data_IF_743539742429
#
_entry.id   IF_743539742429
#
_cell.length_a   1.000
_cell.length_b   1.000
_cell.length_c   1.000
_cell.angle_alpha   90.00
_cell.angle_beta   90.00
_cell.angle_gamma   90.00
#
_symmetry.space_group_name_H-M   'P 1'
#
loop_
_entity.id
_entity.type
_entity.pdbx_description
1 polymer ?
#
# COMPACT_ATOMS: atom_id res chain seq x y z
N UNK A 1 -9.37 -30.01 -3.59
CA UNK A 1 -8.08 -29.39 -4.40
C UNK A 1 -8.78 -29.66 -5.86
N UNK A 2 -9.20 -30.68 -6.19
CA UNK A 2 -9.52 -30.88 -7.89
C UNK A 2 -11.17 -29.94 -8.53
N UNK A 3 -12.06 -29.58 -7.30
CA UNK A 3 -13.24 -28.49 -7.51
C UNK A 3 -12.64 -27.49 -7.40
N UNK A 4 -11.88 -26.90 -6.81
CA UNK A 4 -11.33 -25.76 -6.86
C UNK A 4 -10.41 -24.98 -8.04
N UNK A 5 -10.15 -25.98 -9.08
CA UNK A 5 -8.70 -25.44 -9.95
C UNK A 5 -10.06 -25.78 -11.24
N UNK A 6 -11.47 -26.65 -11.12
CA UNK A 6 -12.29 -26.19 -12.08
C UNK A 6 -13.18 -25.29 -12.03
N UNK A 7 -13.16 -24.25 -10.75
CA UNK A 7 -13.57 -23.13 -10.41
C UNK A 7 -13.01 -22.08 -11.40
N UNK A 8 -11.95 -22.16 -10.68
CA UNK A 8 -10.67 -20.80 -11.10
C UNK A 8 -10.68 -21.34 -12.84
N UNK A 9 -10.42 -22.18 -13.45
CA UNK A 9 -10.91 -22.18 -14.54
C UNK A 9 -12.07 -22.19 -15.81
N UNK A 10 -12.82 -22.13 -15.17
CA UNK A 10 -14.23 -21.59 -15.49
C UNK A 10 -14.12 -19.68 -15.66
N UNK A 11 -13.22 -19.06 -15.06
CA UNK A 11 -13.71 -17.74 -14.79
C UNK A 11 -12.40 -17.07 -15.86
N UNK A 12 -13.39 -16.41 -16.69
CA UNK A 12 -12.16 -15.52 -18.03
C UNK A 12 -11.75 -14.29 -17.29
N UNK A 13 -10.26 -14.44 -16.35
CA UNK A 13 -10.03 -13.44 -16.18
C UNK A 13 -9.45 -12.20 -16.65
N UNK A 14 -9.33 -12.31 -17.76
CA UNK A 14 -8.89 -11.63 -19.44
C UNK A 14 -9.85 -10.96 -19.86
N UNK A 15 -11.06 -11.59 -19.36
CA UNK A 15 -12.31 -10.80 -19.85
C UNK A 15 -12.48 -9.20 -19.52
N UNK A 16 -12.06 -8.76 -20.93
CA UNK A 16 -12.39 -7.24 -20.88
C UNK A 16 -14.06 -6.81 -20.61
N UNK A 17 -14.23 -5.49 -19.83
CA UNK A 17 -15.63 -4.80 -19.84
C UNK A 17 -15.33 -3.32 -19.56
N UNK A 18 -16.60 -2.60 -19.50
CA UNK A 18 -16.28 -1.18 -19.10
C UNK A 18 -16.52 -1.08 -17.75
N UNK A 19 -15.93 -0.09 -16.90
CA UNK A 19 -16.09 -0.34 -15.17
C UNK A 19 -17.55 -0.29 -15.08
N UNK A 20 -18.00 -0.46 -14.29
CA UNK A 20 -19.43 -0.88 -13.55
C UNK A 20 -19.36 -0.63 -12.21
N UNK A 21 -20.29 0.45 -11.94
CA UNK A 21 -20.46 0.81 -10.30
C UNK A 21 -20.69 -0.03 -9.61
N UNK A 22 -21.35 -1.43 -9.95
CA UNK A 22 -21.87 -2.53 -9.55
C UNK A 22 -21.19 -3.07 -8.82
N UNK A 23 -19.54 -3.18 -9.44
CA UNK A 23 -17.85 -3.92 -9.44
C UNK A 23 -17.69 -3.28 -7.70
N UNK A 24 -18.00 -1.69 -7.58
CA UNK A 24 -17.79 -1.07 -6.20
C UNK A 24 -18.32 -1.86 -5.00
N UNK A 25 -19.41 -2.46 -5.28
CA UNK A 25 -19.31 -3.55 -4.05
C UNK A 25 -19.25 -4.44 -3.75
N UNK A 26 -17.92 -5.05 -4.45
CA UNK A 26 -16.67 -5.57 -3.85
C UNK A 26 -16.05 -5.30 -2.87
N UNK A 27 -15.66 -3.60 -2.91
CA UNK A 27 -14.66 -3.10 -2.16
C UNK A 27 -15.35 -3.28 -1.02
N UNK A 28 -16.35 -2.72 -1.09
CA UNK A 28 -17.06 -3.01 0.46
C UNK A 28 -17.27 -4.38 0.92
N UNK A 29 -16.95 -5.40 0.45
CA UNK A 29 -16.88 -6.91 1.00
C UNK A 29 -15.81 -7.09 1.19
N UNK A 30 -14.32 -6.35 0.58
CA UNK A 30 -13.23 -6.77 1.06
C UNK A 30 -12.70 -5.65 2.06
N UNK A 31 -13.23 -4.50 2.11
CA UNK A 31 -13.32 -3.90 3.40
C UNK A 31 -13.93 -4.21 4.73
N UNK A 32 -14.87 -5.23 4.29
CA UNK A 32 -15.23 -6.10 5.57
C UNK A 32 -14.70 -7.31 5.97
N UNK A 33 -13.82 -7.78 4.86
CA UNK A 33 -12.92 -9.02 4.80
C UNK A 33 -11.80 -8.77 5.53
N UNK A 34 -11.30 -7.72 5.15
CA UNK A 34 -9.92 -7.75 5.84
C UNK A 34 -9.86 -7.48 7.17
N UNK A 35 -10.68 -6.82 8.24
CA UNK A 35 -11.04 -7.00 9.53
C UNK A 35 -11.57 -8.07 10.53
N UNK A 36 -12.07 -9.20 10.03
CA UNK A 36 -12.19 -10.26 10.39
C UNK A 36 -11.14 -11.18 9.73
N UNK A 37 -10.14 -11.19 8.88
CA UNK A 37 -9.28 -12.07 8.32
C UNK A 37 -7.81 -11.91 9.57
N UNK A 38 -7.76 -10.34 9.99
CA UNK A 38 -7.31 -9.77 10.68
C UNK A 38 -6.84 -10.10 12.15
N UNK A 39 -8.25 -10.49 12.45
CA UNK A 39 -8.76 -10.85 13.38
C UNK A 39 -8.23 -12.53 14.01
N UNK A 40 -8.26 -13.33 12.79
CA UNK A 40 -8.66 -14.49 12.84
C UNK A 40 -6.60 -14.53 13.18
N UNK A 41 -5.89 -13.97 12.15
CA UNK A 41 -4.68 -14.29 11.82
C UNK A 41 -3.71 -13.72 13.78
N UNK A 42 -4.95 -12.63 13.80
CA UNK A 42 -4.25 -12.08 14.80
C UNK A 42 -4.16 -13.37 16.31
N UNK A 43 -5.25 -13.68 16.40
CA UNK A 43 -5.38 -14.98 17.14
C UNK A 43 -4.82 -15.92 17.15
N UNK A 44 -4.61 -16.46 16.29
CA UNK A 44 -4.29 -17.71 15.71
C UNK A 44 -2.62 -17.88 15.08
N UNK A 45 -2.38 -17.05 14.42
CA UNK A 45 -0.89 -17.41 13.88
C UNK A 45 -0.25 -16.03 14.64
N UNK A 46 -0.16 -14.70 14.76
CA UNK A 46 0.81 -13.70 14.96
C UNK A 46 0.98 -13.63 16.29
N UNK A 47 -0.10 -13.96 17.02
CA UNK A 47 0.17 -14.02 18.93
C UNK A 47 1.07 -14.88 19.20
N UNK A 48 1.15 -16.15 17.94
CA UNK A 48 1.97 -17.43 18.82
C UNK A 48 3.17 -16.65 17.75
N UNK A 49 3.42 -16.49 16.73
CA UNK A 49 4.80 -15.90 16.26
C UNK A 49 5.20 -15.52 17.13
N UNK A 50 4.74 -13.94 17.07
CA UNK A 50 5.50 -13.10 18.00
C UNK A 50 6.00 -13.87 19.52
N UNK A 51 4.97 -14.19 20.22
CA UNK A 51 5.60 -14.75 21.00
C UNK A 51 7.09 -15.90 21.12
N UNK A 52 7.10 -16.39 20.43
CA UNK A 52 8.10 -17.12 19.78
C UNK A 52 9.11 -16.64 18.93
N UNK A 53 9.36 -15.60 18.69
CA UNK A 53 9.83 -14.68 17.55
C UNK A 53 11.15 -13.91 19.06
N UNK A 54 9.99 -13.40 19.63
CA UNK A 54 10.76 -12.10 20.61
C UNK A 54 10.96 -13.17 21.84
N UNK A 55 10.76 -14.05 22.11
CA UNK A 55 11.00 -14.93 23.67
C UNK A 55 11.44 -16.21 23.74
N UNK A 56 11.91 -16.66 21.97
CA UNK A 56 12.01 -18.07 22.58
C UNK A 56 11.58 -18.62 22.67
N UNK A 57 12.50 -20.30 23.76
CA UNK A 57 12.62 -21.13 24.56
C UNK A 57 12.18 -20.57 25.75
N UNK A 58 12.28 -19.53 26.37
CA UNK A 58 12.50 -18.98 27.54
C UNK A 58 11.69 -18.69 28.19
N UNK A 59 10.74 -19.87 28.95
CA UNK A 59 9.33 -19.97 29.52
C UNK A 59 9.12 -18.68 30.84
N UNK A 60 9.93 -18.19 30.89
CA UNK A 60 9.81 -17.94 32.40
C UNK A 60 10.39 -16.26 32.14
N UNK A 61 9.52 -15.46 31.40
CA UNK A 61 10.02 -13.87 31.74
C UNK A 61 8.40 -13.87 31.61
N UNK A 62 7.88 -13.24 32.85
CA UNK A 62 6.65 -12.63 33.34
C UNK A 62 5.94 -11.82 31.63
N UNK A 63 5.09 -12.58 31.06
CA UNK A 63 4.59 -12.52 29.85
C UNK A 63 3.37 -11.36 30.28
N UNK A 64 3.35 -10.87 31.18
CA UNK A 64 2.03 -10.13 31.53
C UNK A 64 2.62 -8.25 31.73
N UNK A 65 3.76 -8.35 31.73
CA UNK A 65 4.71 -6.78 31.54
C UNK A 65 3.94 -6.24 30.50
N UNK A 66 3.54 -4.45 31.26
CA UNK A 66 3.23 -3.58 30.26
C UNK A 66 3.77 -3.68 28.45
N UNK A 67 5.11 -4.19 28.78
CA UNK A 67 6.07 -3.32 27.96
C UNK A 67 6.32 -4.91 26.99
N UNK A 68 6.60 -5.58 27.34
CA UNK A 68 6.24 -7.26 26.12
C UNK A 68 4.65 -7.39 25.81
N UNK A 69 3.87 -6.96 26.05
CA UNK A 69 2.33 -6.79 25.78
C UNK A 69 2.84 -5.67 24.84
N UNK A 70 3.11 -4.98 25.31
CA UNK A 70 3.10 -3.79 24.16
C UNK A 70 4.14 -3.78 22.99
N UNK A 71 5.29 -4.89 22.65
CA UNK A 71 6.34 -5.28 21.78
C UNK A 71 5.39 -6.58 21.31
N UNK A 72 4.56 -7.43 21.53
CA UNK A 72 4.15 -8.30 20.98
C UNK A 72 2.92 -7.54 20.19
N UNK A 73 2.35 -6.40 20.49
CA UNK A 73 1.20 -5.94 20.00
C UNK A 73 1.61 -5.04 18.41
N UNK A 74 3.13 -4.36 18.70
CA UNK A 74 3.34 -3.82 17.57
C UNK A 74 4.19 -5.18 16.44
N UNK A 75 4.79 -5.99 16.93
CA UNK A 75 5.02 -7.27 15.79
C UNK A 75 3.41 -7.70 15.03
N UNK A 76 2.19 -7.95 16.14
CA UNK A 76 1.36 -8.31 15.35
C UNK A 76 0.58 -7.40 14.24
N UNK A 77 0.71 -5.94 14.55
CA UNK A 77 0.45 -5.21 13.73
C UNK A 77 1.45 -5.29 12.51
N UNK A 78 2.77 -5.12 12.70
CA UNK A 78 3.81 -5.79 11.59
C UNK A 78 3.40 -6.78 11.09
N UNK A 79 3.07 -7.47 11.45
CA UNK A 79 2.97 -9.24 10.72
C UNK A 79 1.67 -9.28 9.74
N UNK A 80 0.61 -7.72 10.57
CA UNK A 80 -0.29 -8.48 9.62
C UNK A 80 -0.32 -6.95 8.26
N UNK A 81 0.21 -6.06 8.64
CA UNK A 81 0.58 -5.03 7.31
C UNK A 81 1.59 -5.77 6.23
N UNK A 82 2.79 -6.75 6.60
CA UNK A 82 3.62 -7.70 5.84
C UNK A 82 2.48 -8.70 4.87
N UNK A 83 1.49 -9.28 5.63
CA UNK A 83 0.85 -10.18 4.80
C UNK A 83 0.04 -9.23 4.08
N UNK A 84 -0.73 -8.12 4.29
CA UNK A 84 -1.28 -7.67 2.90
C UNK A 84 -0.32 -7.06 1.92
N UNK A 85 0.24 -5.91 2.54
CA UNK A 85 1.38 -5.71 1.20
C UNK A 85 2.18 -6.84 0.59
N UNK A 86 2.68 -7.96 0.82
CA UNK A 86 3.09 -9.37 -0.43
C UNK A 86 2.11 -9.96 -0.53
N UNK A 87 0.87 -9.93 -0.12
CA UNK A 87 -0.49 -10.07 -0.78
C UNK A 87 -0.50 -8.96 -2.28
N UNK A 88 -0.97 -8.26 -1.61
CA UNK A 88 -0.93 -7.09 -2.72
C UNK A 88 -0.51 -7.27 -4.02
N UNK A 89 1.11 -7.07 -3.48
CA UNK A 89 2.06 -6.72 -4.57
C UNK A 89 2.32 -7.91 -5.65
N UNK A 90 2.36 -9.42 -4.80
CA UNK A 90 2.26 -10.48 -5.78
C UNK A 90 1.05 -10.37 -7.19
N UNK A 91 0.28 -9.72 -6.72
CA UNK A 91 -1.50 -10.09 -7.55
C UNK A 91 -1.00 -8.77 -8.42
N UNK A 92 -0.69 -7.26 -7.79
CA UNK A 92 -0.36 -6.21 -8.80
C UNK A 92 0.31 -6.58 -9.61
N UNK A 93 1.76 -6.92 -9.64
CA UNK A 93 2.94 -7.53 -10.38
C UNK A 93 2.45 -8.70 -11.35
N UNK A 94 1.40 -9.48 -11.15
CA UNK A 94 0.87 -11.05 -11.48
C UNK A 94 -0.58 -10.47 -12.23
N UNK A 95 -1.20 -8.75 -12.36
CA UNK A 95 -2.07 -8.38 -13.16
C UNK A 95 -1.27 -7.38 -13.62
N UNK A 96 -0.77 -6.93 -13.74
CA UNK A 96 0.36 -6.14 -14.42
C UNK A 96 1.36 -6.39 -14.89
N UNK A 97 2.02 -6.92 -14.63
CA UNK A 97 3.39 -7.01 -15.56
C UNK A 97 3.74 -7.41 -16.51
N UNK A 98 2.69 -7.80 -17.58
CA UNK A 98 2.59 -8.66 -18.56
C UNK A 98 1.51 -7.91 -19.39
N UNK A 99 1.42 -6.98 -18.96
CA UNK A 99 0.68 -5.91 -20.05
C UNK A 99 1.66 -4.37 -20.43
N UNK A 100 1.15 -4.31 -21.76
CA UNK A 100 2.26 -2.88 -22.37
C UNK A 100 2.68 -1.65 -21.53
N UNK A 101 1.43 -1.44 -20.60
CA UNK A 101 1.18 0.06 -20.22
C UNK A 101 2.20 -0.40 -19.15
N UNK A 102 2.86 -1.87 -18.34
CA UNK A 102 3.83 -1.88 -17.69
C UNK A 102 5.02 -0.76 -17.63
N UNK A 103 5.62 -0.79 -19.31
CA UNK A 103 6.59 -0.83 -19.28
C UNK A 103 6.67 0.57 -20.16
N UNK A 104 5.52 1.13 -20.90
CA UNK A 104 5.59 2.70 -21.68
C UNK A 104 3.94 3.16 -21.10
N UNK A 105 4.46 4.30 -20.73
CA UNK A 105 3.31 5.27 -20.54
C UNK A 105 1.95 5.57 -21.28
N UNK A 106 2.51 5.76 -23.14
CA UNK A 106 1.78 5.54 -23.69
C UNK A 106 0.35 4.64 -23.74
N UNK A 107 0.16 3.86 -23.66
CA UNK A 107 -0.69 2.69 -23.29
C UNK A 107 -1.66 2.95 -21.67
N UNK A 108 -1.36 3.78 -20.91
CA UNK A 108 -1.94 4.17 -19.88
C UNK A 108 -3.18 5.43 -20.43
N UNK A 109 -3.21 5.49 -21.73
CA UNK A 109 -3.92 6.34 -22.38
C UNK A 109 -4.61 5.47 -23.79
N UNK A 110 -3.92 4.93 -24.30
CA UNK A 110 -4.20 4.47 -25.73
C UNK A 110 -4.28 2.86 -25.77
N UNK A 111 -5.45 2.56 -25.87
CA UNK A 111 -5.52 1.16 -26.51
C UNK A 111 -5.38 -0.29 -27.44
N UNK A 112 -6.09 -0.67 -27.78
CA UNK A 112 -5.59 -1.31 -29.20
C UNK A 112 -6.32 -1.40 -30.11
N UNK A 113 -5.92 -1.00 -31.18
CA UNK A 113 -7.00 -0.26 -32.65
C UNK A 113 -6.94 1.44 -32.17
N UNK A 114 -7.83 1.79 -32.72
CA UNK A 114 -7.89 3.60 -32.53
C UNK A 114 -8.95 3.98 -31.07
N UNK A 115 -8.76 2.84 -30.19
CA UNK A 115 -9.20 3.18 -28.87
C UNK A 115 -8.63 4.11 -27.57
N UNK A 116 -9.12 4.88 -27.52
CA UNK A 116 -8.47 5.94 -26.51
C UNK A 116 -9.20 6.24 -25.30
N UNK A 117 -8.52 7.03 -23.89
CA UNK A 117 -9.85 7.23 -22.79
C UNK A 117 -10.72 8.34 -23.58
N UNK A 118 -11.96 7.86 -23.37
CA UNK A 118 -12.36 7.59 -22.01
C UNK A 118 -13.02 5.74 -22.08
N UNK A 119 -12.73 5.48 -23.55
CA UNK A 119 -13.63 4.06 -23.98
C UNK A 119 -12.48 2.92 -23.29
N UNK A 120 -11.50 3.01 -22.44
CA UNK A 120 -10.79 2.11 -22.45
C UNK A 120 -11.18 1.18 -21.53
N UNK A 121 -11.59 -0.47 -22.09
CA UNK A 121 -11.91 -1.47 -20.70
C UNK A 121 -10.74 -1.90 -20.17
N UNK A 122 -11.72 -2.87 -19.43
CA UNK A 122 -10.70 -3.21 -17.96
C UNK A 122 -10.85 -4.81 -17.82
N UNK A 123 -9.76 -5.07 -17.49
CA UNK A 123 -9.68 -6.58 -17.70
C UNK A 123 -10.49 -7.19 -16.52
N UNK A 124 -11.32 -8.48 -16.13
CA UNK A 124 -11.43 -8.74 -14.88
C UNK A 124 -10.71 -8.92 -13.87
N UNK A 125 -9.65 -9.10 -13.82
CA UNK A 125 -8.36 -9.49 -13.04
C UNK A 125 -7.80 -7.83 -12.29
N UNK A 126 -7.40 -7.09 -13.33
CA UNK A 126 -7.27 -5.43 -12.65
C UNK A 126 -8.43 -4.84 -12.13
N UNK A 127 -9.69 -5.23 -12.49
CA UNK A 127 -11.27 -4.98 -11.61
C UNK A 127 -10.77 -5.49 -10.20
N UNK A 128 -10.49 -6.75 -10.16
CA UNK A 128 -10.50 -7.47 -8.27
C UNK A 128 -9.19 -7.03 -7.90
N UNK A 129 -8.00 -6.62 -8.60
CA UNK A 129 -7.00 -5.94 -7.93
C UNK A 129 -7.21 -4.90 -7.49
N UNK A 130 -8.24 -3.92 -7.82
CA UNK A 130 -8.68 -2.53 -7.71
C UNK A 130 -9.81 -2.68 -6.26
N UNK A 131 -10.74 -3.55 -6.56
CA UNK A 131 -11.92 -3.98 -5.64
C UNK A 131 -11.04 -4.61 -4.19
N UNK A 132 -9.70 -4.94 -4.24
CA UNK A 132 -8.97 -5.89 -3.19
C UNK A 132 -8.06 -4.27 -2.35
N UNK A 133 -7.22 -3.89 -3.23
CA UNK A 133 -6.19 -2.72 -2.57
C UNK A 133 -8.04 -1.31 -2.23
N UNK A 134 -8.53 -1.30 -2.80
CA UNK A 134 -9.47 -0.31 -2.77
C UNK A 134 -10.30 -0.46 -0.69
N UNK A 135 -10.72 -1.92 -0.97
CA UNK A 135 -11.23 -2.48 0.34
C UNK A 135 -10.35 -2.03 1.37
N UNK A 136 -9.27 -3.07 1.32
CA UNK A 136 -8.05 -2.99 2.49
C UNK A 136 -7.74 -0.99 2.77
N UNK A 137 -7.40 -0.59 1.78
CA UNK A 137 -6.96 1.05 2.12
C UNK A 137 -8.50 1.81 2.52
N UNK A 138 -9.74 1.36 2.20
CA UNK A 138 -11.12 1.55 3.29
C UNK A 138 -11.09 1.35 4.43
N UNK A 139 -10.67 0.03 4.36
CA UNK A 139 -10.47 -0.19 6.11
C UNK A 139 -9.43 0.14 7.05
N UNK A 140 -8.51 0.31 6.34
CA UNK A 140 -7.39 0.97 6.67
C UNK A 140 -6.99 2.56 7.50
N UNK A 141 -8.61 3.27 6.61
CA UNK A 141 -9.07 4.79 7.72
C UNK A 141 -9.21 4.41 8.96
N UNK A 142 -10.20 3.32 9.04
CA UNK A 142 -11.13 2.86 10.43
C UNK A 142 -10.25 2.31 11.47
N UNK A 143 -9.10 1.31 10.88
CA UNK A 143 -7.77 0.90 11.62
C UNK A 143 -7.38 1.49 12.14
N UNK A 144 -6.42 2.45 11.51
CA UNK A 144 -5.63 3.78 11.73
C UNK A 144 -6.27 4.62 12.86
N UNK A 145 -7.83 4.80 12.66
CA UNK A 145 -8.52 5.78 13.74
C UNK A 145 -8.66 5.01 15.03
N UNK A 146 -9.07 3.62 15.07
CA UNK A 146 -9.26 3.08 16.55
C UNK A 146 -9.01 1.77 16.75
N UNK A 147 -8.18 1.31 15.89
CA UNK A 147 -7.54 0.06 16.06
C UNK A 147 -5.79 0.09 16.32
N UNK A 148 -5.26 0.78 15.06
CA UNK A 148 -3.43 1.14 15.24
C UNK A 148 -2.79 2.31 16.28
N UNK A 149 -1.42 1.75 16.54
CA UNK A 149 -0.93 2.64 17.37
C UNK A 149 -1.23 4.06 17.03
N UNK A 150 -1.14 4.96 17.69
CA UNK A 150 -1.16 6.22 17.39
C UNK A 150 0.27 7.18 17.06
N UNK A 151 1.21 7.15 16.04
CA UNK A 151 2.54 7.30 15.93
C UNK A 151 2.26 9.24 15.75
N UNK A 152 3.51 9.50 15.49
CA UNK A 152 3.51 11.06 14.97
C UNK A 152 3.31 11.15 13.73
N UNK A 153 2.93 10.38 12.84
CA UNK A 153 3.19 10.81 11.41
C UNK A 153 1.36 10.20 11.29
N UNK A 154 0.37 10.08 12.31
CA UNK A 154 -1.05 9.96 12.26
C UNK A 154 -1.96 10.18 11.55
N UNK A 155 -1.67 11.60 11.10
CA UNK A 155 -2.02 12.31 10.61
C UNK A 155 -2.05 12.58 9.27
N UNK A 156 -0.86 12.27 8.66
CA UNK A 156 -0.09 12.24 7.25
C UNK A 156 -1.08 10.69 7.20
N UNK A 157 -1.12 9.20 7.40
CA UNK A 157 -1.38 8.59 7.41
C UNK A 157 -2.74 8.39 7.26
N UNK A 158 -3.94 9.05 8.10
CA UNK A 158 -4.95 9.49 7.54
C UNK A 158 -5.22 9.99 5.95
N UNK A 159 -4.97 11.15 6.15
CA UNK A 159 -4.45 11.95 4.75
C UNK A 159 -3.81 10.85 3.24
N UNK A 160 -3.32 10.02 3.67
CA UNK A 160 -3.12 9.30 3.02
C UNK A 160 -3.89 8.50 2.28
N UNK A 161 -4.46 7.04 3.22
CA UNK A 161 -5.45 6.53 2.99
C UNK A 161 -6.41 7.32 2.41
N UNK A 162 -7.12 8.22 2.73
CA UNK A 162 -8.22 9.42 2.05
C UNK A 162 -8.24 9.29 0.81
N UNK A 163 -6.67 9.76 0.57
CA UNK A 163 -6.08 10.46 -0.76
C UNK A 163 -6.04 9.05 -2.19
N UNK A 164 -5.47 7.86 -1.18
CA UNK A 164 -5.53 6.64 -2.21
C UNK A 164 -6.90 5.93 -1.82
N UNK A 165 -7.71 5.80 -1.47
CA UNK A 165 -9.05 5.53 -1.58
C UNK A 165 -9.84 5.91 -2.81
N UNK A 166 -9.39 7.53 -2.50
CA UNK A 166 -10.08 8.83 -3.58
C UNK A 166 -9.54 8.33 -4.76
N UNK A 167 -8.39 8.40 -5.18
CA UNK A 167 -7.33 7.74 -6.26
C UNK A 167 -7.81 6.37 -6.88
N UNK A 168 -8.28 5.46 -5.91
CA UNK A 168 -8.56 4.05 -6.48
C UNK A 168 -10.53 4.56 -7.02
N UNK A 169 -11.12 5.04 -6.18
CA UNK A 169 -12.42 4.96 -6.80
C UNK A 169 -12.31 6.02 -8.02
N UNK A 170 -12.02 7.08 -7.68
CA UNK A 170 -11.99 8.38 -9.21
C UNK A 170 -11.15 7.55 -10.11
N UNK A 171 -9.96 6.16 -10.58
CA UNK A 171 -8.64 5.69 -11.40
C UNK A 171 -10.22 4.84 -11.95
N UNK A 172 -11.11 4.39 -10.99
CA UNK A 172 -12.04 2.84 -11.07
C UNK A 172 -13.35 3.82 -12.49
N UNK A 173 -13.60 4.62 -11.58
CA UNK A 173 -14.81 5.20 -12.58
C UNK A 173 -14.75 5.59 -14.01
N UNK A 174 -13.26 5.91 -13.68
CA UNK A 174 -12.85 7.48 -14.94
C UNK A 174 -12.25 6.38 -16.13
N UNK A 175 -11.93 4.94 -15.83
CA UNK A 175 -10.97 4.54 -16.50
C UNK A 175 -9.67 4.75 -16.94
N UNK A 176 -9.11 5.00 -15.74
CA UNK A 176 -7.53 5.30 -15.26
C UNK A 176 -6.93 4.21 -14.67
N UNK A 177 -7.67 3.08 -14.85
CA UNK A 177 -6.96 1.89 -14.29
C UNK A 177 -5.94 1.02 -14.27
N UNK A 178 -5.43 1.63 -15.74
CA UNK A 178 -4.25 0.86 -16.25
C UNK A 178 -2.81 1.73 -15.32
N UNK A 179 -3.17 3.19 -15.29
CA UNK A 179 -1.93 3.87 -14.42
C UNK A 179 -2.32 3.33 -13.59
N UNK A 180 -3.20 3.52 -12.76
CA UNK A 180 -3.04 3.38 -10.92
C UNK A 180 -2.44 1.68 -10.98
N UNK A 181 -3.10 0.63 -11.78
CA UNK A 181 -2.30 -0.26 -11.49
C UNK A 181 -0.83 -0.15 -11.23
N UNK A 182 -0.39 0.19 -11.87
CA UNK A 182 1.49 0.41 -11.77
C UNK A 182 1.38 1.73 -10.48
N UNK A 183 0.57 3.08 -10.09
CA UNK A 183 0.71 3.12 -9.12
C UNK A 183 0.59 2.31 -7.75
N UNK A 184 -0.15 1.16 -7.96
CA UNK A 184 -0.22 0.37 -6.93
C UNK A 184 0.95 -0.50 -6.93
N UNK A 185 1.68 -1.03 -7.70
CA UNK A 185 3.15 -1.79 -7.94
C UNK A 185 4.13 -0.66 -7.56
N UNK A 186 4.26 0.35 -7.62
CA UNK A 186 5.15 1.18 -7.39
C UNK A 186 4.73 1.36 -5.69
N UNK A 187 3.98 1.44 -5.04
CA UNK A 187 3.57 2.08 -3.68
C UNK A 187 3.85 0.46 -2.50
N UNK A 188 3.41 -0.27 -2.92
CA UNK A 188 3.25 -1.46 -1.70
C UNK A 188 4.49 -2.60 -1.98
N UNK A 189 5.17 -2.24 -3.10
CA UNK A 189 6.80 -3.33 -2.89
C UNK A 189 7.62 -2.54 -1.93
N UNK A 190 7.56 -1.22 -1.89
CA UNK A 190 8.74 -0.61 -0.42
C UNK A 190 8.44 -1.64 1.38
N UNK A 191 7.26 -1.16 1.21
CA UNK A 191 6.50 -1.81 2.29
C UNK A 191 6.89 -3.19 3.16
N UNK A 192 6.39 -4.50 2.28
CA UNK A 192 6.89 -5.31 2.73
C UNK A 192 8.62 -5.29 3.18
N UNK A 193 9.15 -4.94 2.31
CA UNK A 193 10.39 -4.72 3.88
C UNK A 193 10.27 -4.14 5.02
N UNK A 194 10.03 -2.91 4.90
CA UNK A 194 9.69 -2.37 5.99
C UNK A 194 9.26 -3.04 7.27
N UNK A 195 8.07 -4.17 6.93
CA UNK A 195 6.90 -4.66 7.68
C UNK A 195 8.06 -6.04 8.43
N UNK A 196 9.15 -6.55 7.33
CA UNK A 196 10.23 -7.32 7.77
C UNK A 196 11.20 -6.93 8.84
N UNK A 197 11.54 -5.46 8.39
CA UNK A 197 12.56 -4.94 9.46
C UNK A 197 12.05 -4.56 10.56
N UNK A 198 10.82 -4.33 10.88
CA UNK A 198 9.96 -3.54 12.56
C UNK A 198 10.26 -5.15 13.05
N UNK A 199 9.51 -6.12 12.34
CA UNK A 199 9.43 -7.20 13.35
C UNK A 199 10.22 -8.03 13.34
N UNK A 200 11.33 -7.82 12.62
CA UNK A 200 12.90 -8.64 12.75
C UNK A 200 14.04 -7.41 14.30
N UNK A 201 13.41 -6.25 14.29
CA UNK A 201 13.39 -5.44 15.26
C UNK A 201 12.81 -5.51 16.58
N UNK A 202 11.58 -5.66 16.46
CA UNK A 202 10.84 -6.35 17.64
C UNK A 202 11.22 -7.57 18.53
N UNK A 203 11.89 -8.50 18.00
CA UNK A 203 12.18 -9.77 18.15
C UNK A 203 13.76 -9.62 18.42
N UNK A 204 14.89 -8.41 18.57
CA UNK A 204 15.84 -8.68 18.81
C UNK A 204 16.86 -9.16 17.82
N UNK A 205 16.70 -9.24 16.37
CA UNK A 205 17.45 -9.73 14.77
C UNK A 205 17.83 -8.53 14.66
N UNK A 206 18.67 -7.20 15.29
CA UNK A 206 19.13 -5.98 14.40
C UNK A 206 19.63 -6.56 13.42
N UNK A 207 20.88 -7.40 13.21
CA UNK A 207 21.36 -7.43 12.03
C UNK A 207 20.55 -7.49 10.92
N UNK A 208 19.03 -8.32 10.87
CA UNK A 208 18.50 -8.48 9.75
C UNK A 208 17.60 -7.58 9.50
N UNK A 209 17.25 -6.42 10.89
CA UNK A 209 16.47 -5.62 10.94
C UNK A 209 17.28 -4.29 10.13
N UNK A 210 18.31 -4.19 10.40
CA UNK A 210 19.17 -3.45 9.54
C UNK A 210 19.24 -3.36 8.33
N UNK A 211 19.67 -5.04 7.72
CA UNK A 211 19.79 -5.14 6.04
C UNK A 211 18.37 -4.45 5.70
N UNK A 212 16.99 -5.27 6.09
CA UNK A 212 16.01 -5.01 5.58
C UNK A 212 15.23 -3.60 5.49
N UNK A 213 15.75 -2.38 6.35
CA UNK A 213 15.65 -1.46 6.90
C UNK A 213 16.35 -0.35 5.55
N UNK A 214 17.60 -1.13 5.53
CA UNK A 214 18.63 -0.78 4.31
C UNK A 214 18.17 -1.12 2.92
N UNK A 215 17.19 -1.57 2.86
CA UNK A 215 16.71 -2.39 1.56
C UNK A 215 15.38 -1.93 1.12
N UNK A 216 14.62 -1.55 2.40
CA UNK A 216 13.28 -0.54 2.14
C UNK A 216 13.79 0.77 1.85
N UNK A 217 14.77 1.37 2.70
CA UNK A 217 15.29 3.11 1.94
C UNK A 217 15.75 2.91 0.90
N UNK A 218 16.51 2.20 0.20
CA UNK A 218 16.48 2.09 -1.28
C UNK A 218 15.23 2.08 -2.55
N UNK A 219 14.50 0.67 -1.72
CA UNK A 219 13.60 0.38 -3.04
C UNK A 219 12.60 1.49 -2.74
N UNK A 220 12.48 1.92 -1.53
CA UNK A 220 11.31 3.22 -1.31
C UNK A 220 11.78 4.48 -2.08
N UNK A 221 13.14 5.03 -2.48
CA UNK A 221 13.48 5.90 -2.88
C UNK A 221 13.66 5.36 -4.67
N UNK A 222 13.65 4.79 -4.73
CA UNK A 222 13.70 4.03 -6.28
C UNK A 222 12.62 4.19 -6.89
N UNK A 223 11.32 3.69 -6.47
CA UNK A 223 9.89 3.64 -6.45
C UNK A 223 9.44 5.12 -6.42
N UNK A 224 9.14 5.17 -5.34
CA UNK A 224 8.41 6.49 -4.98
C UNK A 224 9.06 8.13 -5.15
N UNK A 225 10.25 8.24 -4.87
CA UNK A 225 10.83 9.54 -5.38
C UNK A 225 11.72 9.59 -6.52
N UNK A 226 11.44 8.51 -7.27
CA UNK A 226 12.13 8.72 -8.34
C UNK A 226 10.92 8.08 -9.76
N UNK A 227 10.80 7.12 -9.73
CA UNK A 227 9.55 6.36 -10.37
C UNK A 227 8.42 6.96 -10.43
N UNK A 228 7.61 7.09 -9.20
CA UNK A 228 6.40 7.57 -8.98
C UNK A 228 6.13 8.85 -9.83
N UNK A 229 7.00 10.40 -9.45
CA UNK A 229 7.06 11.22 -9.88
C UNK A 229 7.53 11.44 -11.34
N UNK A 230 8.45 10.77 -11.88
CA UNK A 230 8.93 10.99 -13.26
C UNK A 230 8.43 9.86 -14.28
N UNK A 231 7.79 9.51 -13.91
CA UNK A 231 7.05 8.14 -14.68
C UNK A 231 5.38 8.40 -14.73
N UNK A 232 4.99 8.17 -13.48
CA UNK A 232 3.77 8.41 -13.36
C UNK A 232 2.84 10.02 -13.44
N UNK A 233 3.50 10.63 -12.69
CA UNK A 233 3.24 12.19 -12.42
C UNK A 233 3.21 13.17 -14.24
N UNK A 234 4.28 12.28 -14.02
CA UNK A 234 4.72 13.12 -15.46
C UNK A 234 3.63 13.09 -16.82
N UNK A 235 3.16 11.54 -16.86
CA UNK A 235 2.15 10.96 -18.22
C UNK A 235 1.13 11.99 -17.53
N UNK A 236 0.32 11.45 -16.52
CA UNK A 236 -1.01 12.25 -16.07
C UNK A 236 -0.81 13.85 -16.46
N UNK A 237 0.62 14.55 -16.43
CA UNK A 237 0.26 16.13 -16.32
C UNK A 237 0.68 16.43 -18.00
N UNK A 238 1.28 15.58 -18.85
CA UNK A 238 1.67 15.90 -20.01
C UNK A 238 0.82 14.95 -21.49
N UNK A 239 0.70 13.44 -20.90
CA UNK A 239 -0.02 13.03 -21.65
C UNK A 239 -0.98 12.74 -21.62
N UNK A 240 -1.78 12.88 -20.76
CA UNK A 240 -3.63 12.86 -20.32
C UNK A 240 -3.83 14.16 -21.07
N UNK A 241 -3.23 15.65 -20.60
CA UNK A 241 -3.49 16.81 -21.62
C UNK A 241 -3.83 16.76 -22.79
N UNK A 242 -2.88 16.12 -23.57
CA UNK A 242 -2.49 15.92 -24.79
C UNK A 242 -3.83 15.16 -25.32
N UNK A 243 -4.06 13.91 -24.83
CA UNK A 243 -5.38 13.46 -25.42
C UNK A 243 -7.15 13.90 -24.93
N UNK A 244 -6.80 14.99 -24.04
CA UNK A 244 -8.09 15.48 -23.43
C UNK A 244 -8.14 16.69 -24.33
N UNK A 245 -7.06 17.23 -25.26
CA UNK A 245 -7.36 18.27 -26.60
C UNK A 245 -8.47 17.69 -27.39
N UNK A 246 -8.28 16.31 -27.50
CA UNK A 246 -8.42 16.04 -28.50
C UNK A 246 -9.96 15.23 -28.67
N UNK A 247 -10.36 15.46 -27.18
CA UNK A 247 -11.66 15.11 -26.93
C UNK A 247 -12.62 15.72 -26.66
N UNK A 248 -13.82 15.99 -27.20
CA UNK A 248 -15.21 16.41 -27.22
C UNK A 248 -15.23 17.17 -26.29
N UNK A 249 -15.73 15.97 -24.97
CA UNK A 249 -15.89 15.98 -23.72
C UNK A 249 -15.09 16.77 -22.62
N UNK A 250 -14.69 18.07 -22.91
CA UNK A 250 -13.81 19.19 -22.51
C UNK A 250 -13.77 19.83 -21.07
N UNK A 251 -15.23 19.75 -20.82
CA UNK A 251 -15.08 20.37 -19.00
C UNK A 251 -14.96 19.58 -18.46
N UNK A 252 -15.47 18.34 -18.42
CA UNK A 252 -15.87 17.30 -17.55
C UNK A 252 -14.12 16.53 -17.55
N UNK A 253 -13.43 16.77 -18.62
CA UNK A 253 -12.06 16.04 -18.36
C UNK A 253 -11.16 16.73 -17.78
N UNK A 254 -11.16 18.07 -17.92
CA UNK A 254 -10.23 18.90 -17.06
C UNK A 254 -10.72 18.95 -16.42
N UNK A 255 -11.93 19.31 -15.06
CA UNK A 255 -12.14 18.99 -13.90
C UNK A 255 -11.11 17.95 -13.42
N UNK A 256 -11.86 16.52 -14.43
CA UNK A 256 -10.84 14.90 -13.70
C UNK A 256 -9.34 15.26 -13.86
N UNK A 257 -8.42 16.16 -14.91
CA UNK A 257 -7.59 16.57 -14.84
C UNK A 257 -6.76 17.23 -13.79
N UNK A 258 -7.60 18.33 -13.14
CA UNK A 258 -7.02 18.67 -12.19
C UNK A 258 -6.81 18.31 -10.78
N UNK A 259 -8.04 17.54 -10.26
CA UNK A 259 -8.50 16.63 -8.58
C UNK A 259 -7.60 15.43 -8.99
N UNK A 260 -7.30 14.61 -10.04
CA UNK A 260 -6.29 13.57 -9.81
C UNK A 260 -4.97 14.25 -10.20
N UNK A 261 -4.13 14.68 -10.54
CA UNK A 261 -3.27 15.49 -10.20
C UNK A 261 -2.92 15.85 -9.07
N UNK A 262 -4.16 16.89 -8.19
CA UNK A 262 -3.73 17.16 -7.19
C UNK A 262 -3.85 15.97 -6.31
N UNK A 263 -4.50 14.98 -6.38
CA UNK A 263 -4.50 13.92 -5.21
C UNK A 263 -2.91 13.16 -5.40
N UNK A 264 -2.87 12.87 -6.93
CA UNK A 264 -1.08 12.26 -6.89
C UNK A 264 -0.16 13.25 -6.12
N UNK A 265 0.10 14.50 -6.31
CA UNK A 265 0.61 15.31 -5.86
C UNK A 265 0.57 15.37 -4.49
N UNK A 266 -0.48 15.54 -3.75
CA UNK A 266 -0.55 15.14 -2.22
C UNK A 266 -0.18 13.72 -1.91
N UNK A 267 -0.14 12.85 -2.53
CA UNK A 267 0.31 11.56 -2.25
C UNK A 267 2.32 11.39 -2.39
N UNK A 268 2.56 12.26 -3.80
CA UNK A 268 4.38 12.69 -3.42
C UNK A 268 5.16 13.89 -2.45
N UNK A 269 3.90 14.34 -1.98
CA UNK A 269 4.32 15.79 -0.78
C UNK A 269 4.31 14.78 0.31
N UNK A 270 3.54 13.85 0.64
CA UNK A 270 3.32 12.41 1.99
C UNK A 270 4.38 11.82 1.65
N UNK A 271 5.03 11.22 0.39
CA UNK A 271 6.25 10.63 0.01
C UNK A 271 7.69 11.54 0.40
N UNK A 272 7.70 12.45 0.32
CA UNK A 272 8.74 13.40 0.76
C UNK A 272 8.60 13.96 2.01
N UNK A 273 7.62 14.19 2.83
CA UNK A 273 7.55 13.45 4.48
C UNK A 273 7.99 12.07 4.72
N UNK A 274 8.11 11.46 4.31
CA UNK A 274 8.26 10.42 5.30
C UNK A 274 9.75 9.89 4.77
N UNK A 275 10.27 10.44 3.76
CA UNK A 275 11.33 9.88 2.49
C UNK A 275 12.64 10.92 3.93
N UNK A 276 12.18 11.86 4.15
CA UNK A 276 12.52 13.08 5.47
C UNK A 276 13.17 12.10 6.70
N UNK A 277 11.60 12.25 7.07
CA UNK A 277 12.12 10.55 8.46
C UNK A 277 13.28 9.69 7.43
N UNK A 278 13.30 8.83 6.92
CA UNK A 278 14.02 7.62 6.53
C UNK A 278 15.32 8.36 6.61
N UNK A 279 15.47 9.50 5.78
CA UNK A 279 16.85 9.99 5.99
C UNK A 279 17.67 10.21 7.49
N UNK A 280 16.46 10.58 7.87
CA UNK A 280 17.10 11.05 9.35
C UNK A 280 17.38 9.68 10.04
N UNK A 281 16.43 8.37 10.09
CA UNK A 281 17.05 7.20 10.56
C UNK A 281 17.93 6.35 9.89
N UNK A 282 17.92 6.92 8.66
CA UNK A 282 19.84 6.13 7.79
C UNK A 282 20.91 7.11 8.58
N UNK A 283 20.74 8.42 8.27
CA UNK A 283 21.48 8.94 8.85
C UNK A 283 22.58 8.48 10.83
N UNK A 284 21.18 8.22 11.48
CA UNK A 284 21.17 7.99 12.67
C UNK A 284 21.92 6.59 12.81
N UNK A 285 21.77 5.85 11.90
CA UNK A 285 21.85 4.52 11.96
C UNK A 285 23.77 3.78 11.55
N UNK A 286 23.95 5.52 10.26
CA UNK A 286 25.42 5.16 9.89
C UNK A 286 26.48 6.18 11.17
N UNK A 287 25.92 6.51 11.97
CA UNK A 287 26.45 7.78 13.11
C UNK A 287 26.54 6.58 14.49
N UNK A 288 25.93 5.69 14.60
CA UNK A 288 25.89 4.67 15.48
C UNK A 288 26.42 3.35 15.16
N UNK A 289 27.25 3.16 14.06
CA UNK A 289 28.25 1.93 13.40
C UNK A 289 27.31 1.05 12.99
N UNK A 290 25.80 1.25 12.42
CA UNK A 290 25.41 0.19 12.07
C UNK A 290 23.64 -0.22 12.67
N UNK A 291 23.79 0.23 13.71
CA UNK A 291 22.76 -0.53 14.89
C UNK A 291 21.62 1.03 14.51
N UNK A 292 20.49 0.16 13.76
CA UNK A 292 18.90 1.00 14.35
C UNK A 292 18.66 1.20 15.94
N UNK A 293 18.89 2.97 15.99
CA UNK A 293 17.75 3.20 17.03
C UNK A 293 16.18 3.23 16.67
N UNK A 294 16.04 3.59 18.12
CA UNK A 294 14.39 3.18 18.28
C UNK A 294 13.64 3.98 17.24
N UNK A 295 12.46 3.46 16.25
CA UNK A 295 11.41 4.48 15.36
C UNK A 295 11.26 5.82 16.19
N UNK A 296 11.79 6.87 15.26
CA UNK A 296 11.85 8.07 15.58
C UNK A 296 10.08 8.65 15.67
N UNK A 297 9.45 7.45 14.91
CA UNK A 297 7.81 7.96 15.23
C UNK A 297 7.04 7.89 16.03
N UNK A 298 8.13 6.70 16.99
CA UNK A 298 7.20 6.32 17.92
C UNK A 298 7.58 6.76 19.77
N UNK A 299 8.75 8.00 19.64
CA UNK A 299 9.16 8.85 20.76
C UNK A 299 7.80 9.60 21.66
N UNK A 300 7.20 9.90 20.46
CA UNK A 300 5.64 10.57 21.22
C UNK A 300 4.96 9.79 21.68
N UNK A 301 4.86 8.60 21.78
CA UNK A 301 4.28 7.55 22.69
C UNK A 301 4.26 8.03 24.50
N UNK A 302 5.65 8.26 24.86
CA UNK A 302 5.87 8.61 25.67
C UNK A 302 5.51 9.71 26.90
N UNK A 303 4.83 10.76 25.97
CA UNK A 303 4.27 11.98 26.41
C UNK A 303 2.71 11.80 27.17
N UNK A 304 2.11 10.57 26.91
CA UNK A 304 0.62 10.27 27.00
C UNK A 304 0.78 9.61 28.22
N UNK A 305 1.27 8.98 28.79
CA UNK A 305 1.44 8.12 29.89
C UNK A 305 1.89 8.60 31.05
N UNK A 306 1.67 9.50 31.20
CA UNK A 306 1.87 10.77 32.49
C UNK A 306 1.12 11.82 32.67
N UNK A 307 -0.52 11.67 32.45
CA UNK A 307 -1.78 12.10 32.51
C UNK A 307 -3.02 10.80 32.47
N UNK A 308 -3.02 10.95 34.11
CA UNK A 308 -4.41 10.20 34.10
C UNK A 308 -4.02 8.61 34.54
#
# INVERSE_FOLDING_TARGET
MKNLDHIAASVDWEKESLPEYQDLIFLLFFALFFPVLRFILDRFVFEALAKRMIFGKKTVVNINGREERKKINKFKESAWKFVYFLSTELLALSVTCNEPWFTDSRYFWAGPGDVVWPNLKMKLKLKLLYMYAGGFYFYSIFATLYWETRRYDFAAQIIHHVTTVSLIVLSYVYGFARIGSVVLALHDGSDVFMEIAKMSKYSGFDLIADIFFSLFALVFTSLRIICYPFWIIRSTCYELLYVLDIQKERTTGIILYFVFNALLICLLVLHLFWFKIILRMVKNQILSRGHITDDVREDSESDDDHKD
#
